data_IF_038944679517
#
_entry.id   IF_038944679517
#
_cell.length_a   1.000
_cell.length_b   1.000
_cell.length_c   1.000
_cell.angle_alpha   90.00
_cell.angle_beta   90.00
_cell.angle_gamma   90.00
#
_symmetry.space_group_name_H-M   'P 1'
#
loop_
_entity.id
_entity.type
_entity.pdbx_description
1 polymer ?
#
# COMPACT_ATOMS: atom_id res chain seq x y z
N UNK A 1 -47.59 14.70 -36.47
CA UNK A 1 -46.50 16.05 -36.30
C UNK A 1 -46.22 15.20 -34.88
N UNK A 2 -47.13 14.97 -33.85
CA UNK A 2 -46.64 15.17 -32.23
C UNK A 2 -46.41 13.61 -32.13
N UNK A 3 -46.60 12.60 -33.09
CA UNK A 3 -46.13 11.59 -33.00
C UNK A 3 -44.01 11.56 -33.14
N UNK A 4 -43.68 12.25 -34.45
CA UNK A 4 -42.79 12.22 -34.36
C UNK A 4 -41.70 13.43 -33.73
N UNK A 5 -42.15 13.98 -32.67
CA UNK A 5 -41.64 14.87 -31.86
C UNK A 5 -41.43 13.87 -30.42
N UNK A 6 -42.69 13.11 -30.10
CA UNK A 6 -42.30 12.19 -28.66
C UNK A 6 -41.41 11.19 -29.38
N UNK A 7 -41.42 10.74 -30.27
CA UNK A 7 -39.77 9.77 -30.53
C UNK A 7 -38.54 10.42 -30.65
N UNK A 8 -38.56 11.35 -31.26
CA UNK A 8 -37.36 12.62 -30.94
C UNK A 8 -36.42 13.15 -29.25
N UNK A 9 -37.77 13.07 -28.77
CA UNK A 9 -37.34 13.21 -27.55
C UNK A 9 -36.64 11.90 -26.34
N UNK A 10 -37.48 11.30 -26.68
CA UNK A 10 -37.23 9.54 -26.66
C UNK A 10 -36.31 9.05 -26.63
N UNK A 11 -35.90 9.21 -27.88
CA UNK A 11 -34.49 8.91 -28.48
C UNK A 11 -33.23 9.81 -27.68
N UNK A 12 -33.36 11.14 -27.66
CA UNK A 12 -32.53 11.74 -26.70
C UNK A 12 -32.53 11.49 -25.66
N UNK A 13 -33.53 11.48 -24.38
CA UNK A 13 -33.43 10.28 -23.44
C UNK A 13 -32.19 8.97 -23.29
N UNK A 14 -32.68 8.22 -23.90
CA UNK A 14 -31.74 7.06 -24.44
C UNK A 14 -30.36 7.63 -24.55
N UNK A 15 -30.09 8.44 -25.53
CA UNK A 15 -28.65 8.64 -25.57
C UNK A 15 -28.30 9.45 -24.50
N UNK A 16 -29.06 10.33 -23.87
CA UNK A 16 -28.57 11.30 -22.65
C UNK A 16 -27.92 10.20 -21.36
N UNK A 17 -29.35 8.80 -21.51
CA UNK A 17 -29.21 8.22 -20.55
C UNK A 17 -28.02 6.98 -20.54
N UNK A 18 -27.70 6.84 -21.92
CA UNK A 18 -26.63 5.53 -22.22
C UNK A 18 -25.31 6.66 -22.13
N UNK A 19 -25.17 7.92 -22.29
CA UNK A 19 -23.81 8.65 -22.20
C UNK A 19 -23.29 8.93 -20.79
N UNK A 20 -24.81 8.88 -19.73
CA UNK A 20 -23.94 9.11 -18.70
C UNK A 20 -23.78 7.96 -17.75
N UNK A 21 -24.40 6.28 -18.34
CA UNK A 21 -24.50 5.06 -17.74
C UNK A 21 -22.66 5.19 -18.63
N UNK A 22 -22.33 5.56 -19.49
CA UNK A 22 -21.27 5.08 -20.31
C UNK A 22 -19.69 6.29 -19.38
N UNK A 23 -20.29 7.38 -19.06
CA UNK A 23 -19.37 8.20 -17.96
C UNK A 23 -19.10 7.86 -16.70
N UNK A 24 -20.53 7.04 -15.97
CA UNK A 24 -20.06 6.05 -14.48
C UNK A 24 -19.20 4.99 -14.53
N UNK A 25 -19.24 3.89 -15.49
CA UNK A 25 -18.79 3.00 -15.86
C UNK A 25 -17.08 3.36 -15.90
N UNK A 26 -16.83 4.18 -16.19
CA UNK A 26 -15.60 5.05 -16.17
C UNK A 26 -14.88 5.93 -15.09
N UNK A 27 -15.29 5.74 -13.79
CA UNK A 27 -14.75 6.13 -12.31
C UNK A 27 -13.92 4.72 -12.01
N UNK A 28 -12.81 4.95 -12.51
CA UNK A 28 -11.93 3.44 -12.19
C UNK A 28 -11.71 3.55 -10.40
N UNK A 29 -12.53 2.79 -10.22
CA UNK A 29 -12.48 2.12 -8.49
C UNK A 29 -10.58 1.97 -8.30
N UNK A 30 -10.59 3.49 -7.56
CA UNK A 30 -8.76 3.70 -6.92
C UNK A 30 -8.97 3.00 -5.81
N UNK A 31 -7.97 1.81 -6.09
CA UNK A 31 -8.10 1.12 -4.47
C UNK A 31 -6.92 2.07 -3.92
N UNK A 32 -7.12 2.50 -3.12
CA UNK A 32 -5.99 3.28 -2.01
C UNK A 32 -6.05 3.12 -0.37
N UNK A 33 -4.93 3.30 0.25
CA UNK A 33 -4.35 3.02 1.39
C UNK A 33 -4.23 4.16 1.77
N UNK A 34 -5.06 4.42 2.67
CA UNK A 34 -4.60 5.40 3.27
C UNK A 34 -3.53 5.48 4.56
N UNK A 35 -2.84 7.12 5.31
CA UNK A 35 -1.78 6.86 6.29
C UNK A 35 -1.82 8.21 6.59
N UNK A 36 -2.90 9.04 6.15
CA UNK A 36 -3.60 9.97 6.68
C UNK A 36 -3.87 10.16 8.42
N UNK A 37 -4.40 8.88 9.37
CA UNK A 37 -3.93 8.80 10.66
C UNK A 37 -2.82 8.80 11.05
N UNK A 38 -2.03 7.92 10.85
CA UNK A 38 -0.23 7.72 10.92
C UNK A 38 0.43 9.35 11.05
N UNK A 39 0.25 9.74 9.97
CA UNK A 39 0.73 11.00 9.72
C UNK A 39 0.43 12.28 10.52
N UNK A 40 -1.12 12.17 11.05
CA UNK A 40 -1.71 13.05 11.97
C UNK A 40 -1.19 13.07 13.23
N UNK A 41 -0.89 11.75 13.85
CA UNK A 41 -0.66 11.33 14.95
C UNK A 41 0.53 10.77 15.36
N UNK A 42 1.62 10.79 14.79
CA UNK A 42 3.12 10.66 14.44
C UNK A 42 4.19 11.74 14.08
N UNK A 43 3.33 11.93 12.89
CA UNK A 43 4.30 12.72 11.65
C UNK A 43 4.82 11.64 10.55
N UNK A 44 4.53 10.36 10.96
CA UNK A 44 5.15 9.94 9.97
C UNK A 44 3.77 9.14 9.16
N UNK A 45 4.08 8.65 7.98
CA UNK A 45 3.18 8.06 7.14
C UNK A 45 3.02 6.47 7.47
N UNK A 46 2.15 6.00 8.29
CA UNK A 46 2.18 4.92 8.72
C UNK A 46 0.93 4.58 8.16
N UNK A 47 0.90 3.23 7.57
CA UNK A 47 -0.01 2.70 7.42
C UNK A 47 -0.31 0.97 8.39
N UNK A 48 -1.86 0.84 8.69
CA UNK A 48 -2.17 -0.45 8.98
C UNK A 48 -2.53 -1.40 7.81
N UNK A 49 -1.72 -2.45 7.68
CA UNK A 49 -2.21 -3.40 6.73
C UNK A 49 -2.45 -4.65 7.69
N UNK A 50 -2.76 -6.06 7.30
CA UNK A 50 -3.39 -7.05 7.52
C UNK A 50 -2.70 -8.36 6.80
N UNK A 51 -2.11 -8.93 7.63
CA UNK A 51 -1.32 -10.49 7.26
C UNK A 51 -2.24 -11.77 7.88
N UNK A 52 -3.25 -12.32 7.68
CA UNK A 52 -3.80 -13.45 8.29
C UNK A 52 -4.78 -12.60 9.05
N UNK A 53 -4.49 -12.71 10.02
CA UNK A 53 -5.56 -12.42 11.54
C UNK A 53 -4.44 -10.79 12.23
N UNK A 54 -3.47 -10.63 11.53
CA UNK A 54 -2.73 -9.46 12.52
C UNK A 54 -2.58 -8.26 12.02
N UNK A 55 -2.53 -7.35 12.64
CA UNK A 55 -2.20 -5.92 12.35
C UNK A 55 -1.38 -5.89 12.12
N UNK A 56 -0.28 -5.36 11.09
CA UNK A 56 1.09 -4.43 10.81
C UNK A 56 1.08 -3.34 10.87
N UNK A 57 2.04 -2.95 11.39
CA UNK A 57 2.01 -1.11 10.88
C UNK A 57 3.63 -1.22 10.06
N UNK A 58 2.93 -0.80 9.19
CA UNK A 58 4.34 -0.39 8.24
C UNK A 58 4.49 1.40 7.99
N UNK A 59 5.36 2.09 7.87
CA UNK A 59 5.91 3.55 7.63
C UNK A 59 5.94 3.37 5.84
N UNK A 60 5.60 3.79 5.30
CA UNK A 60 5.90 4.33 4.13
C UNK A 60 7.28 4.78 3.48
N UNK A 61 8.27 4.54 3.39
CA UNK A 61 9.58 4.84 3.00
C UNK A 61 10.01 4.92 1.56
N UNK A 62 9.83 5.62 0.92
CA UNK A 62 10.67 5.98 -0.39
C UNK A 62 12.46 5.78 -0.63
N UNK A 63 12.53 6.15 0.66
CA UNK A 63 14.42 6.45 0.61
C UNK A 63 14.76 5.06 0.88
N UNK A 64 14.01 3.64 0.60
CA UNK A 64 14.73 2.34 1.02
C UNK A 64 13.98 2.10 -0.17
N UNK A 65 15.03 1.09 -0.79
CA UNK A 65 14.81 0.23 -2.16
C UNK A 65 14.36 -0.72 -1.67
N UNK A 66 14.29 -1.41 -0.47
CA UNK A 66 13.66 -2.45 -0.27
C UNK A 66 12.87 -2.28 0.92
N UNK A 67 11.69 -3.48 0.76
CA UNK A 67 10.27 -3.15 1.83
C UNK A 67 10.67 -4.27 3.26
N UNK A 68 10.93 -3.79 4.16
CA UNK A 68 11.77 -4.73 5.44
C UNK A 68 10.59 -4.90 6.40
N UNK A 69 11.00 -6.11 7.29
CA UNK A 69 10.16 -6.89 8.13
C UNK A 69 10.85 -6.98 9.73
N UNK A 70 10.54 -6.79 10.47
CA UNK A 70 11.24 -7.11 11.94
C UNK A 70 11.01 -8.07 12.26
N UNK A 71 12.53 -9.15 12.45
CA UNK A 71 12.20 -10.52 12.60
C UNK A 71 11.50 -11.18 13.42
N UNK A 72 11.56 -10.75 14.47
CA UNK A 72 10.36 -10.68 15.49
C UNK A 72 8.93 -11.05 15.30
N UNK A 73 8.33 -10.42 13.98
CA UNK A 73 7.11 -10.23 13.71
C UNK A 73 6.94 -11.49 12.90
N UNK A 74 7.72 -12.59 12.71
CA UNK A 74 7.80 -13.92 11.64
C UNK A 74 6.85 -14.76 12.49
N UNK A 75 7.32 -14.72 13.87
CA UNK A 75 6.81 -15.90 14.63
C UNK A 75 4.57 -15.76 14.60
N UNK A 76 4.45 -14.50 14.18
CA UNK A 76 2.81 -14.60 14.09
C UNK A 76 2.04 -14.34 13.27
N UNK A 77 3.51 -13.73 12.04
CA UNK A 77 2.23 -13.72 10.21
C UNK A 77 2.33 -14.99 9.60
N UNK A 78 2.04 -15.38 8.26
CA UNK A 78 1.93 -16.28 7.00
C UNK A 78 3.25 -15.59 6.10
N UNK A 79 3.79 -15.86 5.66
CA UNK A 79 5.06 -15.88 4.95
C UNK A 79 5.53 -17.09 4.13
N UNK A 80 6.08 -16.81 3.02
CA UNK A 80 6.79 -18.14 1.59
C UNK A 80 8.15 -17.45 2.52
N UNK A 81 8.86 -18.58 2.50
CA UNK A 81 10.41 -18.37 1.98
C UNK A 81 10.52 -18.38 0.74
N UNK A 82 11.92 -17.23 0.39
CA UNK A 82 12.97 -17.44 -1.04
C UNK A 82 13.98 -17.80 -1.25
N UNK A 83 14.55 -17.66 -2.19
CA UNK A 83 15.61 -18.40 -2.25
C UNK A 83 16.67 -16.76 -2.64
N UNK A 84 15.58 -15.89 -2.38
CA UNK A 84 16.38 -14.54 -2.74
C UNK A 84 17.10 -14.28 -1.53
N UNK A 85 18.47 -13.33 -1.54
CA UNK A 85 19.30 -12.65 -0.03
C UNK A 85 19.52 -11.30 -0.86
N UNK A 86 19.18 -10.84 -0.13
CA UNK A 86 19.44 -9.20 0.20
C UNK A 86 20.33 -8.89 0.99
N UNK A 87 21.20 -7.85 0.35
CA UNK A 87 22.35 -7.22 1.12
C UNK A 87 21.95 -5.76 1.81
N UNK A 88 21.42 -4.88 2.60
CA UNK A 88 21.41 -4.09 3.11
C UNK A 88 22.20 -3.28 3.02
N UNK A 89 22.51 -2.31 2.33
CA UNK A 89 23.71 -1.36 2.54
C UNK A 89 23.24 -0.22 3.19
N UNK A 90 23.42 0.66 4.17
CA UNK A 90 23.10 2.21 4.49
C UNK A 90 23.58 3.56 3.87
N UNK A 91 23.61 4.12 4.39
CA UNK A 91 23.77 5.09 3.22
C UNK A 91 25.42 5.65 3.48
N UNK A 92 26.00 5.13 4.83
CA UNK A 92 27.38 4.39 5.10
C UNK A 92 28.51 3.94 4.33
N UNK A 93 27.79 3.18 3.33
CA UNK A 93 28.28 2.38 2.40
C UNK A 93 28.75 1.07 3.43
N UNK A 94 28.35 0.58 4.57
CA UNK A 94 29.16 -0.27 5.08
C UNK A 94 27.98 -1.18 4.59
N UNK A 95 28.43 -2.40 3.92
CA UNK A 95 27.39 -3.73 3.33
C UNK A 95 27.42 -4.08 4.43
N UNK A 96 26.01 -4.79 5.39
CA UNK A 96 25.16 -5.28 6.22
C UNK A 96 25.30 -6.31 5.97
N UNK A 97 25.21 -7.72 6.86
CA UNK A 97 24.91 -9.22 6.11
C UNK A 97 23.96 -9.15 5.27
N UNK A 98 24.11 -10.35 4.50
CA UNK A 98 23.30 -10.88 3.82
C UNK A 98 22.03 -11.33 4.18
N UNK A 99 21.02 -10.72 4.28
CA UNK A 99 19.40 -11.25 4.69
C UNK A 99 18.62 -12.06 3.80
N UNK A 100 17.70 -12.62 4.94
CA UNK A 100 16.83 -13.73 4.15
C UNK A 100 15.36 -12.93 3.20
N UNK A 101 14.62 -12.86 2.27
CA UNK A 101 13.88 -12.68 1.98
C UNK A 101 12.75 -13.20 1.59
N UNK A 102 11.88 -12.51 2.76
CA UNK A 102 10.17 -13.49 2.47
C UNK A 102 9.46 -13.00 1.60
N UNK A 103 8.46 -13.42 1.18
CA UNK A 103 7.34 -13.00 0.16
C UNK A 103 5.95 -13.40 0.93
N UNK A 104 5.36 -12.03 1.30
CA UNK A 104 4.04 -11.97 2.32
C UNK A 104 2.79 -11.05 1.34
N UNK A 105 1.44 -11.70 1.77
CA UNK A 105 0.21 -11.38 1.52
C UNK A 105 0.12 -9.97 2.23
N UNK A 106 -0.22 -8.84 2.09
CA UNK A 106 -1.08 -7.97 2.58
C UNK A 106 -2.31 -7.17 2.52
N UNK A 107 -3.11 -7.43 3.19
CA UNK A 107 -4.62 -7.04 2.70
C UNK A 107 -4.78 -5.05 3.40
N UNK A 108 -5.43 -4.93 2.91
CA UNK A 108 -5.85 -3.45 3.71
C UNK A 108 -7.83 -3.63 2.78
N UNK A 109 -8.40 -3.66 3.48
CA UNK A 109 -10.00 -3.66 2.85
C UNK A 109 -9.97 -4.79 2.42
N UNK A 110 -10.44 -4.54 1.38
CA UNK A 110 -10.94 -5.75 0.31
C UNK A 110 -9.40 -6.07 -0.67
N UNK A 111 -8.70 -5.15 -0.50
CA UNK A 111 -7.84 -5.85 -1.67
C UNK A 111 -6.29 -6.05 -1.02
N UNK A 112 -5.67 -7.22 -1.56
CA UNK A 112 -4.57 -8.47 -1.40
C UNK A 112 -3.84 -7.41 -2.16
N UNK A 113 -2.79 -7.36 -1.49
CA UNK A 113 -1.10 -7.03 -2.39
C UNK A 113 0.06 -7.87 -1.67
N UNK A 114 0.89 -8.61 -2.53
CA UNK A 114 1.95 -8.88 -2.26
C UNK A 114 3.12 -7.96 -2.28
N UNK A 115 3.98 -8.77 -1.16
CA UNK A 115 5.66 -7.76 -1.54
C UNK A 115 6.53 -8.96 -1.29
N UNK A 116 7.48 -8.43 -1.03
CA UNK A 116 8.96 -9.04 -1.01
C UNK A 116 9.30 -8.08 0.08
N UNK A 117 9.92 -9.02 1.17
CA UNK A 117 10.58 -8.37 2.65
C UNK A 117 11.89 -8.51 3.18
N UNK A 118 12.92 -7.64 3.17
CA UNK A 118 14.06 -8.55 4.11
C UNK A 118 13.61 -8.81 5.50
N UNK A 119 14.45 -9.36 6.04
CA UNK A 119 13.89 -10.21 7.04
C UNK A 119 14.78 -9.07 7.85
N UNK A 120 15.16 -8.49 8.80
CA UNK A 120 15.94 -8.04 9.52
C UNK A 120 15.74 -7.40 10.60
N UNK A 121 16.59 -7.01 11.92
CA UNK A 121 16.70 -6.77 13.38
C UNK A 121 16.37 -5.12 13.38
N UNK A 122 15.04 -4.79 13.31
CA UNK A 122 14.35 -3.61 13.31
C UNK A 122 14.69 -3.03 15.01
N UNK A 123 14.44 -3.79 15.84
CA UNK A 123 13.82 -3.63 17.41
C UNK A 123 14.34 -2.20 17.76
N UNK A 124 15.38 -1.78 17.89
CA UNK A 124 15.95 -0.36 18.25
C UNK A 124 15.67 0.45 17.30
N UNK A 125 15.27 0.62 16.03
CA UNK A 125 14.99 1.76 15.80
C UNK A 125 13.39 2.16 15.85
N UNK A 126 12.62 1.11 16.10
CA UNK A 126 11.22 0.78 16.11
C UNK A 126 10.73 1.29 17.69
N UNK A 127 12.03 0.98 18.58
CA UNK A 127 11.67 0.79 20.55
C UNK A 127 11.80 3.10 20.35
N UNK A 128 12.43 3.18 19.49
CA UNK A 128 12.79 5.01 19.65
C UNK A 128 11.31 5.65 19.36
N UNK A 129 11.15 4.95 17.62
CA UNK A 129 9.92 5.51 17.26
C UNK A 129 8.59 5.63 18.30
N UNK A 130 8.69 4.17 18.65
CA UNK A 130 7.64 3.96 19.61
C UNK A 130 7.84 5.01 20.95
N UNK A 131 8.73 5.01 21.86
CA UNK A 131 9.18 5.90 22.79
C UNK A 131 8.81 7.53 22.55
N UNK A 132 8.29 7.88 21.11
CA UNK A 132 8.42 9.54 21.09
C UNK A 132 6.22 9.15 20.32
N UNK A 133 6.13 8.16 19.99
CA UNK A 133 4.84 8.36 18.98
C UNK A 133 3.85 7.41 19.89
N UNK A 134 4.38 6.37 20.49
CA UNK A 134 3.76 5.39 21.44
C UNK A 134 3.19 4.16 20.16
N UNK A 135 3.76 4.09 18.97
CA UNK A 135 2.89 3.26 17.78
C UNK A 135 4.21 2.20 17.59
N UNK A 136 3.58 1.40 17.94
CA UNK A 136 4.59 0.47 17.55
C UNK A 136 4.89 -0.12 16.00
N UNK A 137 5.83 -0.02 15.24
CA UNK A 137 5.95 -0.28 14.19
C UNK A 137 6.34 -1.72 13.90
N UNK A 138 6.11 -2.77 12.70
CA UNK A 138 6.66 -3.70 12.28
C UNK A 138 7.26 -4.08 11.38
N UNK A 139 7.60 -3.46 10.38
CA UNK A 139 8.31 -3.51 9.02
C UNK A 139 8.12 -1.56 8.37
N UNK A 140 8.70 -1.48 7.19
CA UNK A 140 8.77 -0.31 6.79
C UNK A 140 8.16 -1.04 5.06
N UNK A 141 7.51 0.03 4.00
CA UNK A 141 7.36 -0.11 2.67
C UNK A 141 8.34 0.56 2.21
N UNK A 142 8.86 -0.31 1.34
CA UNK A 142 9.94 0.34 0.34
C UNK A 142 9.57 0.84 -0.82
N UNK A 143 10.70 0.97 -2.08
CA UNK A 143 10.15 1.38 -3.40
C UNK A 143 10.11 0.49 -4.15
N UNK A 144 10.27 -0.87 -3.98
CA UNK A 144 9.93 -1.92 -4.40
C UNK A 144 8.55 -2.61 -4.48
N UNK A 145 7.88 -2.26 -2.86
CA UNK A 145 6.51 -2.39 -2.82
C UNK A 145 5.69 -1.52 -3.82
N UNK A 146 5.81 -0.45 -3.57
CA UNK A 146 5.03 0.55 -4.40
C UNK A 146 5.21 0.10 -6.20
N UNK A 147 6.39 0.27 -6.77
CA UNK A 147 6.63 -0.12 -7.97
C UNK A 147 5.80 -1.42 -8.45
N UNK A 148 6.23 -2.92 -8.03
CA UNK A 148 5.72 -3.53 -8.25
C UNK A 148 4.33 -3.98 -8.25
N UNK A 149 3.67 -2.72 -6.90
CA UNK A 149 2.15 -2.92 -7.26
C UNK A 149 1.45 -1.57 -7.49
N UNK A 150 2.27 -0.80 -8.40
CA UNK A 150 2.04 0.43 -9.19
C UNK A 150 0.96 1.00 -7.99
N UNK A 151 1.46 1.66 -7.09
CA UNK A 151 1.37 2.86 -6.00
C UNK A 151 1.71 4.01 -6.83
N UNK A 152 0.87 4.64 -6.94
CA UNK A 152 1.03 6.47 -6.57
C UNK A 152 0.98 6.82 -5.36
N UNK A 153 1.98 7.71 -4.84
CA UNK A 153 2.05 8.55 -3.18
C UNK A 153 1.16 9.74 -3.56
N UNK A 154 -0.10 10.30 -2.77
CA UNK A 154 -0.21 11.15 -3.25
C UNK A 154 -0.33 12.06 -1.40
N UNK A 155 0.40 12.77 -1.04
CA UNK A 155 0.78 13.71 0.08
C UNK A 155 -0.26 14.40 0.54
N UNK A 156 -1.48 15.13 -0.80
CA UNK A 156 -2.37 16.09 -0.47
C UNK A 156 -3.54 15.32 -0.15
N UNK A 157 -3.97 13.84 -0.71
CA UNK A 157 -5.06 13.43 -0.09
C UNK A 157 -4.37 12.55 0.86
N UNK A 158 -3.37 12.45 1.54
CA UNK A 158 -2.46 11.37 2.46
C UNK A 158 -2.68 9.92 2.22
N UNK A 159 -3.02 9.49 0.79
CA UNK A 159 -3.16 7.85 0.64
C UNK A 159 -2.25 7.40 -0.36
N UNK A 160 -1.90 6.17 -0.26
CA UNK A 160 -1.68 5.53 -2.04
C UNK A 160 -2.32 5.02 -2.61
N UNK A 161 -2.25 4.89 -4.09
CA UNK A 161 -3.63 4.45 -4.61
C UNK A 161 -2.96 3.73 -5.78
N UNK A 162 -3.54 2.44 -6.26
CA UNK A 162 -2.89 1.79 -7.57
C UNK A 162 -4.23 2.07 -8.38
N UNK A 163 -3.61 2.48 -9.95
CA UNK A 163 -4.99 2.30 -10.95
C UNK A 163 -5.14 0.94 -10.79
N UNK A 164 -6.43 -0.04 -11.04
CA UNK A 164 -6.52 -0.75 -11.80
C UNK A 164 -6.22 -0.97 -13.02
N UNK A 165 -5.38 -2.04 -13.60
CA UNK A 165 -5.18 -2.15 -14.67
C UNK A 165 -6.61 -3.05 -15.14
#
# INVERSE_FOLDING_TARGET
>A
MYVNIILGTLALLIAIFLTIGFFQERVEKKHYISFMEGLNLTGLPIVTLTNNRHKLNFVLDTGSANSLINKDVLERITFENTDYVSSISGIDNKVRKEEDVVKMSLVYKDKITEGLFVVTDLNDVFASIRSETGVQLHGLLGSNFFVDNKYVIDYNEMVAYSKRI
#
